data_IF_859266903787
#
_entry.id   IF_859266903787
#
_cell.length_a   1.000
_cell.length_b   1.000
_cell.length_c   1.000
_cell.angle_alpha   90.00
_cell.angle_beta   90.00
_cell.angle_gamma   90.00
#
_symmetry.space_group_name_H-M   'P 1'
#
loop_
_entity.id
_entity.type
_entity.pdbx_description
1 polymer ?
#
# COMPACT_ATOMS: atom_id res chain seq x y z
N UNK A 1 -16.09 -37.60 -22.15
CA UNK A 1 -16.16 -37.08 -20.61
C UNK A 1 -15.39 -36.14 -21.34
N UNK A 2 -15.46 -34.64 -21.46
CA UNK A 2 -14.74 -33.71 -21.66
C UNK A 2 -14.11 -32.99 -20.26
N UNK A 3 -13.59 -32.47 -19.48
CA UNK A 3 -13.60 -31.56 -18.51
C UNK A 3 -13.94 -30.41 -18.97
N UNK A 4 -14.84 -29.62 -18.18
CA UNK A 4 -15.17 -28.35 -18.76
C UNK A 4 -14.16 -27.30 -18.80
N UNK A 5 -14.20 -26.45 -19.52
CA UNK A 5 -13.29 -25.15 -19.67
C UNK A 5 -13.85 -24.10 -19.15
N UNK A 6 -12.50 -24.07 -18.27
CA UNK A 6 -12.70 -23.39 -17.75
C UNK A 6 -11.99 -21.97 -17.87
N UNK A 7 -13.35 -21.29 -18.56
CA UNK A 7 -12.63 -20.11 -19.59
C UNK A 7 -14.42 -19.04 -19.14
N UNK A 8 -14.48 -18.02 -18.14
CA UNK A 8 -15.22 -17.20 -18.19
C UNK A 8 -15.09 -16.13 -17.17
N UNK A 9 -13.51 -15.44 -16.84
CA UNK A 9 -14.24 -14.17 -16.90
C UNK A 9 -14.77 -13.68 -15.53
N UNK A 10 -13.99 -13.48 -14.67
CA UNK A 10 -13.75 -12.42 -13.74
C UNK A 10 -13.41 -11.21 -14.33
N UNK A 11 -14.51 -10.18 -14.60
CA UNK A 11 -14.17 -8.69 -15.13
C UNK A 11 -12.70 -8.32 -14.94
N UNK A 12 -12.04 -8.36 -15.91
CA UNK A 12 -10.99 -7.30 -15.70
C UNK A 12 -11.26 -5.93 -15.65
N UNK A 13 -11.12 -5.04 -14.62
CA UNK A 13 -11.11 -3.54 -14.63
C UNK A 13 -9.69 -3.59 -14.38
N UNK A 14 -9.72 -2.63 -15.69
CA UNK A 14 -7.73 -2.07 -15.77
C UNK A 14 -8.36 -0.79 -14.92
N UNK A 15 -7.71 -1.20 -13.65
CA UNK A 15 -7.23 -0.40 -12.78
C UNK A 15 -5.90 -0.67 -13.15
N UNK A 16 -4.38 0.04 -13.99
CA UNK A 16 -3.46 -0.13 -13.71
C UNK A 16 -2.81 -0.83 -12.42
N UNK A 17 -2.52 -2.15 -11.83
CA UNK A 17 -1.40 -2.04 -10.95
C UNK A 17 -0.09 -1.34 -11.12
N UNK A 18 -0.63 0.45 -10.42
CA UNK A 18 0.61 1.50 -10.23
C UNK A 18 1.50 0.41 -9.66
N UNK A 19 2.65 0.26 -10.59
CA UNK A 19 3.76 -0.50 -10.54
C UNK A 19 4.19 0.33 -8.71
N UNK A 20 4.20 -0.56 -7.92
CA UNK A 20 4.75 -0.22 -6.54
C UNK A 20 5.89 -0.58 -6.55
N UNK A 21 6.54 -0.49 -5.67
CA UNK A 21 7.96 -1.10 -5.13
C UNK A 21 7.59 -1.63 -4.05
N UNK A 22 8.35 -3.00 -4.10
CA UNK A 22 8.69 -3.88 -3.07
C UNK A 22 9.78 -3.66 -2.17
N UNK A 23 9.05 -4.45 -1.09
CA UNK A 23 9.98 -4.81 0.51
C UNK A 23 9.91 -5.23 1.22
N UNK A 24 10.43 -5.06 2.46
CA UNK A 24 10.01 -5.97 3.62
C UNK A 24 9.91 -5.23 4.76
N UNK A 25 8.78 -4.98 6.00
CA UNK A 25 8.89 -3.83 7.52
C UNK A 25 9.59 -4.44 7.89
N UNK A 26 10.32 -3.36 8.20
CA UNK A 26 11.64 -3.73 8.94
C UNK A 26 10.83 -2.94 10.58
N UNK A 27 9.92 -2.15 10.84
CA UNK A 27 9.61 -1.77 12.13
C UNK A 27 8.29 -1.47 11.73
N UNK A 28 7.22 -1.71 12.37
CA UNK A 28 6.12 -0.69 12.68
C UNK A 28 5.50 -0.49 14.57
N UNK A 29 4.92 0.53 14.55
CA UNK A 29 4.62 1.18 15.75
C UNK A 29 3.09 0.94 15.93
N UNK A 30 2.06 0.48 15.97
CA UNK A 30 0.89 0.71 16.12
C UNK A 30 0.15 1.95 16.47
N UNK A 31 0.51 2.35 17.79
CA UNK A 31 0.41 3.45 18.51
C UNK A 31 -0.01 4.76 17.26
N UNK A 32 1.40 4.67 16.93
CA UNK A 32 1.36 6.27 15.94
C UNK A 32 1.44 5.69 14.34
N UNK A 33 0.70 4.40 14.15
CA UNK A 33 0.64 3.99 12.49
C UNK A 33 1.33 3.99 11.67
N UNK A 34 2.73 4.22 12.14
CA UNK A 34 4.31 4.33 11.39
C UNK A 34 4.98 3.47 11.31
N UNK A 35 5.90 3.48 10.85
CA UNK A 35 7.66 2.77 10.77
C UNK A 35 8.16 2.57 9.67
N UNK A 36 9.17 1.43 9.49
CA UNK A 36 10.20 1.28 8.40
C UNK A 36 10.00 0.07 7.45
N UNK A 37 10.13 0.47 6.27
CA UNK A 37 10.17 -0.96 4.99
C UNK A 37 11.93 -0.66 4.61
N UNK A 38 12.42 -1.67 4.53
CA UNK A 38 13.55 -2.19 3.97
C UNK A 38 12.85 -2.64 2.47
N UNK A 39 13.36 -1.74 1.62
CA UNK A 39 13.28 -2.28 0.31
C UNK A 39 13.94 -3.52 -0.33
N UNK A 40 13.60 -3.90 -1.36
CA UNK A 40 14.33 -5.11 -2.04
C UNK A 40 16.25 -4.48 -2.73
N UNK A 41 15.91 -3.52 -3.05
CA UNK A 41 17.16 -2.79 -3.11
C UNK A 41 18.22 -2.63 -2.03
N UNK A 42 17.92 -3.12 -0.41
CA UNK A 42 18.50 -2.46 0.65
C UNK A 42 18.18 -1.38 0.94
N UNK A 43 17.57 -0.34 0.48
CA UNK A 43 17.27 1.08 1.21
C UNK A 43 16.03 0.30 2.70
N UNK A 44 16.42 1.75 3.10
CA UNK A 44 15.70 1.55 4.64
C UNK A 44 15.02 3.11 4.39
N UNK A 45 13.69 3.00 4.40
CA UNK A 45 12.61 3.99 4.29
C UNK A 45 11.80 4.16 5.15
N UNK A 46 11.21 5.48 5.94
CA UNK A 46 10.22 5.74 6.82
C UNK A 46 8.67 5.49 6.13
N UNK A 47 8.01 5.32 6.98
CA UNK A 47 6.27 5.52 6.34
C UNK A 47 5.29 5.94 7.43
N UNK A 48 4.97 7.06 7.40
CA UNK A 48 4.03 7.62 8.55
C UNK A 48 2.58 6.89 8.75
N UNK A 49 1.64 7.24 9.10
CA UNK A 49 0.03 7.30 9.43
C UNK A 49 -0.49 7.24 7.95
N UNK A 50 -0.50 8.37 7.59
CA UNK A 50 -1.01 8.82 6.15
C UNK A 50 -1.18 7.37 5.19
N UNK A 51 0.25 7.24 4.90
CA UNK A 51 0.88 6.02 3.90
C UNK A 51 -0.30 4.76 4.43
N UNK A 52 0.02 4.70 5.60
CA UNK A 52 -0.67 3.27 6.14
C UNK A 52 -2.17 3.12 6.43
N UNK A 53 -3.04 4.60 6.46
CA UNK A 53 -4.60 4.92 5.94
C UNK A 53 -4.81 4.70 4.76
N UNK A 54 -4.14 5.36 3.73
CA UNK A 54 -4.73 4.90 2.73
C UNK A 54 -5.02 3.13 2.37
N UNK A 55 -4.68 2.08 2.88
CA UNK A 55 -4.89 0.94 3.32
C UNK A 55 -5.85 0.94 4.21
N UNK A 56 -6.31 -0.65 3.50
CA UNK A 56 -7.64 -1.13 4.54
C UNK A 56 -6.39 -2.09 5.68
N UNK A 57 -4.86 -1.75 6.07
CA UNK A 57 -4.36 -2.65 7.11
C UNK A 57 -4.42 -2.36 7.78
N UNK A 58 -4.98 -3.49 9.19
CA UNK A 58 -4.96 -3.30 10.52
C UNK A 58 -3.80 -3.14 11.52
N UNK A 59 -2.96 -3.84 10.70
CA UNK A 59 -1.66 -4.05 11.23
C UNK A 59 -0.11 -4.24 10.04
N UNK A 60 0.97 -4.29 10.67
CA UNK A 60 1.73 -4.88 9.69
C UNK A 60 2.72 -5.55 11.21
N UNK A 61 3.55 -6.93 10.24
CA UNK A 61 5.11 -7.03 11.09
C UNK A 61 5.75 -7.11 10.49
N UNK A 62 6.67 -7.06 11.48
CA UNK A 62 8.40 -7.40 10.64
C UNK A 62 8.55 -8.43 10.19
N UNK A 63 9.42 -8.44 9.14
CA UNK A 63 9.64 -9.72 7.95
C UNK A 63 8.56 -9.53 6.92
N UNK A 64 7.23 -8.86 7.38
CA UNK A 64 6.39 -8.86 5.97
C UNK A 64 6.41 -7.98 5.01
N UNK A 65 6.04 -9.14 3.95
CA UNK A 65 6.31 -8.44 2.44
C UNK A 65 5.54 -7.40 1.70
N UNK A 66 5.70 -6.53 1.48
CA UNK A 66 4.47 -5.38 1.30
C UNK A 66 5.06 -4.49 -0.46
N UNK A 67 4.07 -4.01 -0.57
CA UNK A 67 3.80 -3.40 -1.35
C UNK A 67 3.94 -2.12 -1.80
N UNK A 68 4.72 -0.73 -2.05
CA UNK A 68 4.63 0.84 -1.26
C UNK A 68 4.80 0.99 -2.86
N UNK A 69 3.91 2.60 -2.29
CA UNK A 69 4.22 3.69 -3.26
C UNK A 69 5.02 5.05 -2.89
N UNK A 70 6.12 5.72 -3.27
CA UNK A 70 7.31 6.11 -3.17
C UNK A 70 6.77 7.91 -4.05
N UNK A 71 6.59 8.82 -3.82
CA UNK A 71 6.32 9.82 -4.56
C UNK A 71 7.44 10.86 -3.94
N UNK A 72 7.89 11.51 -4.32
CA UNK A 72 8.89 12.89 -3.80
C UNK A 72 9.81 12.48 -2.54
N UNK A 73 10.37 11.02 -3.19
CA UNK A 73 11.15 10.24 -1.72
C UNK A 73 10.19 10.13 -0.29
N UNK A 74 8.84 10.27 -0.41
CA UNK A 74 8.15 9.29 0.68
C UNK A 74 7.60 8.44 0.35
N UNK A 75 7.57 7.72 1.35
CA UNK A 75 6.10 6.66 1.36
C UNK A 75 4.62 7.19 1.43
N UNK A 76 3.97 7.05 0.41
CA UNK A 76 2.13 7.69 -0.13
C UNK A 76 1.00 6.69 0.32
N UNK A 77 1.48 4.98 0.06
CA UNK A 77 0.89 4.38 0.18
C UNK A 77 1.92 2.71 0.81
N UNK A 78 0.92 1.55 1.44
CA UNK A 78 1.53 0.65 1.47
C UNK A 78 0.19 -0.69 1.40
N UNK A 79 0.74 -1.51 0.85
CA UNK A 79 -0.34 -2.74 1.20
C UNK A 79 0.32 -4.02 1.18
N UNK A 80 -0.14 -5.30 1.17
CA UNK A 80 0.45 -6.38 1.29
C UNK A 80 1.09 -6.57 0.10
N UNK A 81 1.95 -7.50 -0.31
CA UNK A 81 2.41 -7.98 -1.67
C UNK A 81 1.70 -8.74 -2.60
N UNK A 82 1.41 -8.32 -3.43
CA UNK A 82 0.60 -9.09 -4.37
C UNK A 82 -0.32 -8.52 -4.74
N UNK A 83 -1.20 -7.61 -3.60
CA UNK A 83 -2.38 -6.57 -3.62
C UNK A 83 -2.31 -5.09 -4.50
N UNK A 84 -3.35 -4.96 -5.43
CA UNK A 84 -2.88 -2.99 -6.30
C UNK A 84 -2.77 -2.70 -4.63
N UNK A 85 -1.99 -1.12 -4.97
CA UNK A 85 -1.59 0.49 -4.07
C UNK A 85 -3.07 0.70 -4.11
N UNK A 86 -3.63 1.18 -3.19
CA UNK A 86 -4.85 2.05 -3.06
C UNK A 86 -4.41 3.22 -3.96
N UNK A 87 -5.77 3.18 -4.94
CA UNK A 87 -5.51 4.99 -5.73
C UNK A 87 -5.30 5.93 -4.83
N UNK A 88 -4.61 6.95 -5.59
CA UNK A 88 -4.34 8.06 -4.81
C UNK A 88 -5.69 9.05 -4.41
N UNK A 89 -5.73 9.82 -3.85
CA UNK A 89 -6.77 10.68 -3.31
C UNK A 89 -7.04 11.52 -4.66
N UNK A 90 -8.09 11.69 -5.26
CA UNK A 90 -8.17 12.80 -6.18
C UNK A 90 -7.45 13.72 -5.87
N UNK A 91 -6.62 14.73 -7.00
CA UNK A 91 -6.18 16.25 -6.57
C UNK A 91 -7.01 17.27 -6.04
N UNK A 92 -6.95 17.75 -5.21
CA UNK A 92 -7.82 18.85 -4.77
C UNK A 92 -8.53 18.30 -3.51
N UNK A 93 -8.56 17.26 -3.24
CA UNK A 93 -9.28 16.73 -1.43
C UNK A 93 -7.80 16.91 -0.74
N UNK A 94 -7.95 18.09 0.32
CA UNK A 94 -7.52 18.58 1.51
C UNK A 94 -8.70 17.56 2.15
N UNK A 95 -7.62 16.76 2.94
CA UNK A 95 -7.83 16.05 4.63
C UNK A 95 -8.75 17.51 4.95
N UNK A 96 -10.09 16.96 5.55
CA UNK A 96 -10.95 17.93 6.35
C UNK A 96 -10.38 18.32 7.50
N UNK A 97 -9.64 19.74 7.86
CA UNK A 97 -9.02 20.16 8.84
C UNK A 97 -9.49 19.54 10.31
N UNK A 98 -8.88 19.74 10.86
CA UNK A 98 -9.46 19.85 12.56
C UNK A 98 -10.45 20.56 12.31
N UNK A 99 -12.36 20.16 13.43
CA UNK A 99 -12.53 21.11 13.29
C UNK A 99 -12.41 22.44 14.46
N UNK A 100 -12.25 23.32 13.55
CA UNK A 100 -11.97 24.59 14.31
C UNK A 100 -12.91 24.97 15.76
N UNK A 101 -12.40 24.55 16.62
CA UNK A 101 -13.09 24.94 17.91
C UNK A 101 -12.25 25.82 19.08
#
# INVERSE_FOLDING_TARGET
>A
MTPPDRAAAASRVPGARLAGVQGTVRAFDPAARAGSVLLDDGAEIPFGAAAFDASPLRLLRSGQRVNIRVAGGAVTAITLAGFPLPEPPPPGTRAPGPPDG
#
